data_IF_306611799494
#
_entry.id   IF_306611799494
#
_cell.length_a   1.000
_cell.length_b   1.000
_cell.length_c   1.000
_cell.angle_alpha   90.00
_cell.angle_beta   90.00
_cell.angle_gamma   90.00
#
_symmetry.space_group_name_H-M   'P 1'
#
loop_
_entity.id
_entity.type
_entity.pdbx_description
1 polymer ?
#
# COMPACT_ATOMS: atom_id res chain seq x y z
N UNK A 1 -4.13 -4.24 -16.30
CA UNK A 1 -4.24 -3.20 -15.23
C UNK A 1 -4.16 -3.36 -13.83
N UNK A 2 -3.37 -2.45 -13.42
CA UNK A 2 -2.97 -2.88 -11.87
C UNK A 2 -4.36 -2.12 -11.10
N UNK A 3 -4.80 -2.74 -9.76
CA UNK A 3 -5.48 -2.38 -9.37
C UNK A 3 -5.41 -2.46 -7.80
N UNK A 4 -6.03 -2.10 -6.52
CA UNK A 4 -6.04 -2.23 -5.32
C UNK A 4 -5.66 -3.75 -4.43
N UNK A 5 -6.41 -4.38 -5.33
CA UNK A 5 -6.23 -6.12 -4.98
C UNK A 5 -4.42 -6.15 -5.05
N UNK A 6 -3.88 -5.80 -6.23
CA UNK A 6 -2.30 -6.46 -6.24
C UNK A 6 -1.94 -6.01 -5.56
N UNK A 7 -2.49 -4.57 -4.47
CA UNK A 7 -1.13 -4.14 -3.41
C UNK A 7 -1.78 -5.20 -2.05
N UNK A 8 -2.78 -5.68 -2.11
CA UNK A 8 -2.96 -6.14 -1.19
C UNK A 8 -2.43 -7.76 -1.14
N UNK A 9 -2.77 -8.19 -2.11
CA UNK A 9 -1.66 -9.84 -2.92
C UNK A 9 -0.22 -9.32 -2.25
N UNK A 10 0.59 -8.50 -2.51
CA UNK A 10 1.55 -7.74 -2.12
C UNK A 10 1.70 -7.97 -1.08
N UNK A 11 0.91 -6.79 -0.14
CA UNK A 11 1.09 -7.25 1.20
C UNK A 11 1.40 -8.26 1.86
N UNK A 12 0.35 -9.18 1.53
CA UNK A 12 0.25 -10.60 2.15
C UNK A 12 1.19 -11.73 1.80
N UNK A 13 1.78 -11.23 0.71
CA UNK A 13 2.99 -12.09 0.43
C UNK A 13 4.26 -12.02 1.38
N UNK A 14 4.21 -10.59 1.78
CA UNK A 14 5.15 -10.17 2.97
C UNK A 14 4.66 -10.14 3.83
N UNK A 15 4.65 -10.79 5.11
CA UNK A 15 3.72 -10.21 6.14
C UNK A 15 4.58 -9.65 7.26
N UNK A 16 4.11 -8.72 8.17
CA UNK A 16 4.89 -7.72 8.73
C UNK A 16 5.93 -7.01 8.33
N UNK A 17 6.28 -6.94 6.88
CA UNK A 17 7.38 -6.40 6.02
C UNK A 17 6.35 -4.53 6.05
N UNK A 18 7.28 -3.82 6.19
CA UNK A 18 6.84 -2.35 5.50
C UNK A 18 7.48 -2.11 4.30
N UNK A 19 6.64 -1.55 3.50
CA UNK A 19 6.77 -0.60 2.26
C UNK A 19 6.41 1.00 2.31
N UNK A 20 6.87 1.50 1.96
CA UNK A 20 7.07 3.49 2.17
C UNK A 20 6.32 3.08 0.09
N UNK A 21 5.66 3.91 0.73
CA UNK A 21 5.01 4.37 -0.72
C UNK A 21 5.69 4.84 -2.28
N UNK A 22 6.76 4.93 -2.03
CA UNK A 22 7.85 5.50 -2.86
C UNK A 22 8.19 3.96 -3.39
N UNK A 23 8.34 3.08 -2.37
CA UNK A 23 8.93 2.13 -2.51
C UNK A 23 7.91 0.98 -3.47
N UNK A 24 6.56 1.02 -2.83
CA UNK A 24 5.58 0.05 -3.98
C UNK A 24 5.03 1.24 -5.53
N UNK A 25 5.47 2.11 -5.49
CA UNK A 25 5.46 2.81 -6.44
C UNK A 25 6.89 2.46 -7.49
N UNK A 26 7.69 2.32 -7.03
CA UNK A 26 8.81 1.71 -7.63
C UNK A 26 8.49 0.37 -8.16
N UNK A 27 7.81 -0.64 -7.39
CA UNK A 27 7.70 -1.50 -7.66
C UNK A 27 6.79 -1.80 -8.60
N UNK A 28 5.66 -1.27 -8.69
CA UNK A 28 4.51 -0.89 -9.97
C UNK A 28 4.48 -0.59 -11.15
N UNK A 29 5.09 0.62 -10.80
CA UNK A 29 4.79 1.67 -11.94
C UNK A 29 5.76 1.41 -12.91
N UNK A 30 5.36 0.86 -14.06
CA UNK A 30 6.35 0.96 -15.08
C UNK A 30 6.16 2.43 -16.23
N UNK A 31 5.14 3.59 -15.69
CA UNK A 31 5.25 4.69 -16.71
C UNK A 31 4.95 5.58 -15.28
N UNK A 32 5.08 6.75 -16.01
CA UNK A 32 4.33 8.13 -15.15
C UNK A 32 3.04 8.05 -14.99
N UNK A 33 1.99 7.49 -15.88
CA UNK A 33 1.14 7.05 -16.09
C UNK A 33 0.56 6.39 -14.63
N UNK A 34 1.11 5.31 -14.52
CA UNK A 34 1.55 4.05 -13.79
C UNK A 34 1.58 4.75 -12.31
N UNK A 35 2.18 5.89 -11.78
CA UNK A 35 2.42 6.27 -10.69
C UNK A 35 1.45 7.17 -10.65
N UNK A 36 0.77 8.06 -11.07
CA UNK A 36 -0.44 8.95 -10.92
C UNK A 36 -1.73 7.67 -10.07
N UNK A 37 -1.87 6.56 -10.71
CA UNK A 37 -2.69 5.65 -10.76
C UNK A 37 -2.49 5.09 -9.34
N UNK A 38 -1.34 4.76 -9.31
CA UNK A 38 -1.20 4.44 -8.03
C UNK A 38 -0.83 4.75 -6.79
N UNK A 39 -0.19 5.59 -7.28
CA UNK A 39 -0.43 6.72 -6.04
C UNK A 39 -1.74 7.23 -5.41
N UNK A 40 -2.77 7.15 -6.72
CA UNK A 40 -4.56 7.41 -6.09
C UNK A 40 -4.88 6.40 -5.56
N UNK A 41 -4.56 4.93 -5.76
CA UNK A 41 -4.99 4.07 -5.13
C UNK A 41 -4.34 3.48 -3.61
N UNK A 42 -2.94 3.91 -3.75
CA UNK A 42 -2.31 3.76 -2.10
C UNK A 42 -3.21 5.01 -1.15
N UNK A 43 -3.58 6.23 -1.90
CA UNK A 43 -4.28 7.02 -1.29
C UNK A 43 -5.47 7.01 -0.58
N UNK A 44 -6.62 5.98 -1.65
CA UNK A 44 -7.69 5.14 -0.96
C UNK A 44 -7.33 4.18 0.18
N UNK A 45 -6.42 3.61 -0.45
CA UNK A 45 -6.55 2.41 0.64
C UNK A 45 -5.51 2.94 2.33
N UNK A 46 -5.02 3.86 2.41
CA UNK A 46 -5.02 4.75 3.32
C UNK A 46 -6.15 5.31 4.22
N UNK A 47 -7.01 5.82 3.58
CA UNK A 47 -8.19 6.25 4.28
C UNK A 47 -8.95 4.92 4.36
N UNK A 48 -9.33 3.88 3.92
CA UNK A 48 -9.83 2.63 3.77
C UNK A 48 -9.65 1.86 5.17
N UNK A 49 -8.35 1.86 5.10
CA UNK A 49 -7.56 1.23 6.67
C UNK A 49 -8.06 1.71 7.65
N UNK A 50 -7.94 2.75 7.66
CA UNK A 50 -8.40 3.61 9.05
C UNK A 50 -9.42 3.34 9.50
N UNK A 51 -10.80 3.07 8.37
CA UNK A 51 -12.39 2.74 8.86
C UNK A 51 -12.51 1.25 8.71
N UNK A 52 -11.83 0.29 8.58
CA UNK A 52 -12.19 -0.77 8.26
C UNK A 52 -10.84 -1.55 9.31
N UNK A 53 -11.19 -3.03 10.20
CA UNK A 53 -10.74 -3.37 10.78
C UNK A 53 -9.95 -4.42 9.90
N UNK A 54 -9.35 -3.95 9.09
CA UNK A 54 -8.74 -4.64 7.86
C UNK A 54 -7.03 -5.28 8.57
N UNK A 55 -6.76 -5.69 8.37
CA UNK A 55 -5.05 -6.79 8.04
C UNK A 55 -3.76 -5.63 7.46
N UNK A 56 -4.01 -4.31 6.93
CA UNK A 56 -3.56 -3.21 6.68
C UNK A 56 -3.07 -2.22 7.39
N UNK A 57 -2.38 -2.20 7.73
CA UNK A 57 -1.67 -0.83 8.75
C UNK A 57 -1.01 -0.49 7.95
N UNK A 58 -1.35 1.09 7.97
CA UNK A 58 -0.94 2.42 7.80
C UNK A 58 -0.21 3.51 8.47
N UNK A 59 0.81 3.56 7.98
CA UNK A 59 1.57 4.44 9.45
C UNK A 59 2.21 5.70 8.49
N UNK A 60 2.38 6.80 9.59
CA UNK A 60 3.48 7.85 8.67
C UNK A 60 4.41 7.77 9.80
N UNK A 61 6.03 8.29 9.15
CA UNK A 61 7.06 7.94 10.06
C UNK A 61 7.66 9.26 9.34
N UNK A 62 8.50 10.07 9.86
CA UNK A 62 8.70 11.22 9.17
C UNK A 62 8.51 11.86 7.59
N UNK A 63 7.08 12.10 7.69
CA UNK A 63 6.52 12.40 7.02
C UNK A 63 6.41 11.18 5.53
N UNK A 64 6.88 10.14 5.76
CA UNK A 64 6.89 9.10 4.71
C UNK A 64 5.37 7.77 5.52
N UNK A 65 3.99 7.76 4.07
CA UNK A 65 3.56 6.63 4.41
C UNK A 65 4.19 5.32 4.21
N UNK A 66 3.91 4.60 4.95
CA UNK A 66 4.23 3.14 5.20
C UNK A 66 3.10 2.10 5.20
N UNK A 67 3.34 0.97 4.37
CA UNK A 67 2.38 -0.06 4.34
C UNK A 67 2.78 -1.13 4.88
N UNK A 68 2.09 -1.90 5.43
CA UNK A 68 2.24 -3.18 6.53
C UNK A 68 1.03 -4.04 7.05
N UNK A 69 1.24 -5.47 5.98
CA UNK A 69 0.29 -6.57 6.41
C UNK A 69 0.77 -7.39 8.05
N UNK A 70 -0.11 -7.28 8.87
CA UNK A 70 -0.22 -8.02 9.78
C UNK A 70 -0.83 -9.51 9.69
N UNK A 71 -0.33 -10.80 9.85
CA UNK A 71 -0.92 -11.48 9.76
C UNK A 71 -1.72 -11.31 11.00
N UNK A 72 -3.12 -12.06 10.60
CA UNK A 72 -4.35 -12.08 12.11
C UNK A 72 -3.62 -12.77 13.24
N UNK A 73 -3.95 -12.12 14.49
CA UNK A 73 -3.63 -13.35 15.50
C UNK A 73 -4.28 -14.60 15.41
#
# INVERSE_FOLDING_TARGET
MIGKLDFYHYFRKYPKKEFSKEEIINIFSKSTEDEVEIEHFLSEMEVESTYSHSNLFVTCKAGTVYYKWNESA
#
